data_IF_631245011194
#
_entry.id   IF_631245011194
#
_cell.length_a   1.000
_cell.length_b   1.000
_cell.length_c   1.000
_cell.angle_alpha   90.00
_cell.angle_beta   90.00
_cell.angle_gamma   90.00
#
_symmetry.space_group_name_H-M   'P 1'
#
loop_
_entity.id
_entity.type
_entity.pdbx_description
1 polymer ?
#
# COMPACT_ATOMS: atom_id res chain seq x y z
N UNK A 1 38.67 -9.17 9.50
CA UNK A 1 38.21 -7.77 8.44
C UNK A 1 36.38 -8.55 8.23
N UNK A 2 35.95 -8.41 8.89
CA UNK A 2 33.91 -8.31 8.56
C UNK A 2 33.08 -7.03 8.81
N UNK A 3 33.06 -6.13 7.95
CA UNK A 3 32.55 -4.96 8.25
C UNK A 3 30.93 -5.35 8.23
N UNK A 4 30.42 -5.18 9.76
CA UNK A 4 29.10 -5.68 9.70
C UNK A 4 28.03 -4.45 9.04
N UNK A 5 27.28 -4.76 8.23
CA UNK A 5 26.56 -4.01 7.65
C UNK A 5 25.30 -3.64 8.36
N UNK A 6 25.20 -2.16 8.78
CA UNK A 6 23.83 -1.96 9.81
C UNK A 6 22.25 -2.14 9.04
N UNK A 7 21.57 -3.01 8.53
CA UNK A 7 20.14 -2.74 7.64
C UNK A 7 19.78 -2.57 8.97
N UNK A 8 19.25 -1.23 8.70
CA UNK A 8 18.07 -0.56 9.80
C UNK A 8 17.03 -1.15 9.49
N UNK A 9 16.35 -1.76 10.16
CA UNK A 9 14.87 -2.45 10.40
C UNK A 9 13.95 -1.21 10.64
N UNK A 10 13.35 -0.99 9.93
CA UNK A 10 11.96 -0.06 10.33
C UNK A 10 10.97 -0.66 10.62
N UNK A 11 10.75 -0.51 12.31
CA UNK A 11 9.47 -1.20 13.04
C UNK A 11 8.89 0.08 12.94
N UNK A 12 7.44 0.25 13.00
CA UNK A 12 6.23 1.07 13.44
C UNK A 12 5.58 0.07 14.06
N UNK A 13 5.88 0.49 15.44
CA UNK A 13 4.75 -0.09 16.40
C UNK A 13 3.86 0.64 17.07
N UNK A 14 2.53 0.37 16.75
CA UNK A 14 0.92 1.48 17.49
C UNK A 14 0.76 0.23 18.50
N UNK A 15 1.28 0.90 19.98
CA UNK A 15 0.98 0.04 20.94
C UNK A 15 -0.61 0.07 21.05
N UNK A 16 -0.96 -1.17 20.39
CA UNK A 16 -2.57 -1.69 20.72
C UNK A 16 -1.90 -3.44 20.98
N UNK A 17 -2.72 -3.41 22.42
CA UNK A 17 -2.77 -5.07 22.46
C UNK A 17 -3.77 -6.00 21.40
N UNK A 18 -2.75 -7.24 21.87
CA UNK A 18 -2.93 -8.37 20.43
C UNK A 18 -3.88 -8.88 19.60
N UNK A 19 -4.91 -8.23 19.56
CA UNK A 19 -5.93 -8.39 18.66
C UNK A 19 -6.74 -7.15 18.08
N UNK A 20 -5.96 -5.95 18.11
CA UNK A 20 -6.22 -4.51 17.45
C UNK A 20 -7.21 -4.36 15.81
N UNK A 21 -6.45 -5.14 14.95
CA UNK A 21 -7.11 -5.30 13.62
C UNK A 21 -8.42 -5.38 13.96
N UNK A 22 -8.93 -6.22 14.67
CA UNK A 22 -10.61 -5.84 14.85
C UNK A 22 -11.59 -5.05 15.36
N UNK A 23 -10.78 -4.11 16.19
CA UNK A 23 -11.50 -2.74 16.68
C UNK A 23 -11.22 -1.69 15.82
N UNK A 24 -12.23 -1.69 14.30
CA UNK A 24 -12.63 -0.13 13.35
C UNK A 24 -12.27 0.99 13.80
N UNK A 25 -12.53 0.65 15.06
CA UNK A 25 -12.86 2.37 15.60
C UNK A 25 -11.51 2.84 16.21
N UNK A 26 -10.37 2.07 16.09
CA UNK A 26 -9.07 2.55 16.61
C UNK A 26 -8.64 3.24 15.21
N UNK A 27 -8.66 2.46 13.74
CA UNK A 27 -8.34 3.18 12.80
C UNK A 27 -8.83 4.75 12.41
N UNK A 28 -9.79 5.27 13.26
CA UNK A 28 -10.43 6.66 12.99
C UNK A 28 -9.65 7.63 13.72
N UNK A 29 -8.44 7.26 14.53
CA UNK A 29 -7.64 8.24 15.78
C UNK A 29 -6.95 8.90 14.83
N UNK A 30 -6.32 9.68 15.44
CA UNK A 30 -4.79 10.40 14.11
C UNK A 30 -3.77 9.53 14.93
N UNK A 31 -3.17 9.30 13.46
CA UNK A 31 -2.00 8.21 13.41
C UNK A 31 -0.95 8.85 14.20
N UNK A 32 -0.55 8.47 14.93
CA UNK A 32 1.18 8.28 15.88
C UNK A 32 1.95 7.15 15.13
N UNK A 33 3.25 7.66 14.85
CA UNK A 33 4.13 6.97 14.02
C UNK A 33 5.59 7.39 14.92
N UNK A 34 6.24 6.41 15.46
CA UNK A 34 7.40 6.65 16.22
C UNK A 34 8.42 5.88 15.45
N UNK A 35 9.49 6.02 14.99
CA UNK A 35 10.69 5.20 14.70
C UNK A 35 11.67 4.66 15.34
N UNK A 36 11.39 3.75 15.69
CA UNK A 36 12.25 3.55 16.98
C UNK A 36 14.02 3.80 16.58
N UNK A 37 14.72 4.07 17.75
CA UNK A 37 15.74 4.80 18.41
C UNK A 37 15.53 6.51 17.83
N UNK A 38 14.80 6.86 16.86
CA UNK A 38 14.57 8.15 16.52
C UNK A 38 14.33 9.42 17.79
N UNK A 39 15.00 10.16 17.90
CA UNK A 39 14.44 11.23 18.68
C UNK A 39 13.51 12.07 17.66
N UNK A 40 12.53 11.60 17.34
CA UNK A 40 11.32 12.38 16.69
C UNK A 40 10.16 12.41 17.56
N UNK A 41 9.65 13.82 17.52
CA UNK A 41 7.94 14.29 18.11
C UNK A 41 7.54 15.02 17.30
N UNK A 42 6.41 13.79 16.84
CA UNK A 42 6.04 13.56 15.47
C UNK A 42 4.72 14.82 15.25
N UNK A 43 5.40 15.91 15.01
CA UNK A 43 4.82 17.13 14.25
C UNK A 43 4.16 17.04 13.27
N UNK A 44 3.69 16.29 12.35
CA UNK A 44 3.39 15.60 10.95
C UNK A 44 4.33 15.15 9.89
N UNK A 45 5.77 15.48 9.93
CA UNK A 45 6.91 15.23 9.36
C UNK A 45 7.35 13.61 9.59
N UNK A 46 7.18 13.28 10.75
CA UNK A 46 7.07 12.00 11.10
C UNK A 46 5.94 10.67 10.04
N UNK A 47 5.21 11.64 10.06
CA UNK A 47 4.07 10.35 9.52
C UNK A 47 3.73 10.82 8.16
N UNK A 48 4.35 11.78 7.62
CA UNK A 48 4.26 11.68 5.72
C UNK A 48 5.79 10.78 5.20
N UNK A 49 6.89 10.93 6.38
CA UNK A 49 7.71 9.70 5.74
C UNK A 49 7.57 8.98 5.71
N UNK A 50 7.20 8.27 6.84
CA UNK A 50 6.09 6.53 6.94
C UNK A 50 5.74 6.28 5.93
N UNK A 51 4.56 7.32 5.26
CA UNK A 51 3.80 6.76 4.24
C UNK A 51 4.44 6.74 3.24
N UNK A 52 5.17 8.30 2.54
CA UNK A 52 6.10 8.15 1.75
C UNK A 52 7.28 6.71 1.54
N UNK A 53 7.48 5.86 2.40
CA UNK A 53 8.97 4.79 2.66
C UNK A 53 7.64 4.17 2.25
N UNK A 54 6.69 3.61 2.64
CA UNK A 54 6.09 2.38 2.14
C UNK A 54 5.08 2.51 1.35
N UNK A 55 4.76 3.43 0.68
CA UNK A 55 3.92 3.77 -0.74
C UNK A 55 5.38 3.09 -1.86
N UNK A 56 6.55 3.96 -1.56
CA UNK A 56 8.05 3.42 -2.57
C UNK A 56 7.94 1.70 -2.30
N UNK A 57 8.01 1.86 -1.27
CA UNK A 57 8.09 -0.07 -1.10
C UNK A 57 7.12 -0.92 -2.39
N UNK A 58 5.70 -0.45 -2.10
CA UNK A 58 4.65 -0.77 -2.55
C UNK A 58 4.78 -1.12 -3.96
N UNK A 59 5.12 0.69 -4.62
CA UNK A 59 5.21 0.98 -5.82
C UNK A 59 6.50 0.34 -6.72
N UNK A 60 7.29 0.16 -6.16
CA UNK A 60 8.45 -0.67 -6.90
C UNK A 60 8.62 -1.57 -7.06
N UNK A 61 7.57 -2.40 -6.12
CA UNK A 61 7.72 -4.57 -6.31
C UNK A 61 8.26 -4.73 -5.50
N UNK A 62 8.92 -4.00 -4.29
CA UNK A 62 10.14 -5.08 -3.31
C UNK A 62 9.54 -5.64 -2.30
N UNK A 63 8.05 -5.60 -2.22
CA UNK A 63 7.35 -6.36 -1.08
C UNK A 63 6.70 -7.63 -1.66
N UNK A 64 6.89 -7.97 -3.03
CA UNK A 64 6.43 -9.12 -4.17
C UNK A 64 4.83 -8.66 -4.40
N UNK A 65 4.06 -8.27 -3.74
CA UNK A 65 2.48 -7.54 -3.21
C UNK A 65 2.11 -7.49 -4.90
N UNK A 66 2.46 -6.41 -5.41
CA UNK A 66 2.11 -6.02 -7.29
C UNK A 66 3.24 -5.92 -7.78
N UNK A 67 2.66 -6.62 -9.60
CA UNK A 67 3.56 -6.89 -10.57
C UNK A 67 3.11 -5.09 -11.35
N UNK A 68 4.41 -4.68 -11.70
CA UNK A 68 4.53 -3.53 -12.31
C UNK A 68 4.20 -3.93 -13.76
N UNK A 69 3.06 -3.02 -14.29
CA UNK A 69 3.29 -3.45 -15.92
C UNK A 69 3.89 -2.33 -16.50
N UNK A 70 4.67 -3.20 -17.90
CA UNK A 70 6.00 -2.64 -18.30
C UNK A 70 5.47 -1.39 -18.95
N UNK A 71 4.54 -1.36 -19.51
CA UNK A 71 4.00 -0.35 -20.58
C UNK A 71 3.50 0.83 -19.83
N UNK A 72 2.67 0.61 -18.84
CA UNK A 72 1.88 1.75 -18.30
C UNK A 72 2.05 1.81 -16.66
N UNK A 73 3.12 1.42 -16.63
CA UNK A 73 4.17 1.62 -15.43
C UNK A 73 2.56 1.77 -13.79
N UNK A 74 1.92 0.84 -14.34
CA UNK A 74 0.55 0.57 -13.11
C UNK A 74 1.10 -0.44 -12.55
N UNK A 75 0.44 -0.60 -11.30
CA UNK A 75 0.58 -1.56 -10.54
C UNK A 75 -0.72 -2.34 -10.42
N UNK A 76 -0.51 -4.52 -10.34
CA UNK A 76 -1.60 -4.71 -10.39
C UNK A 76 -0.92 -6.07 -9.31
N UNK A 77 -2.26 -6.57 -9.06
CA UNK A 77 -2.47 -7.36 -8.00
C UNK A 77 -1.09 -8.87 -8.32
N UNK A 78 -0.36 -9.48 -7.77
CA UNK A 78 0.76 -10.81 -7.62
C UNK A 78 -0.46 -11.47 -7.55
N UNK A 79 -0.91 -12.65 -7.66
CA UNK A 79 -1.75 -13.33 -7.31
C UNK A 79 -0.63 -14.63 -7.26
N UNK A 80 0.66 -14.67 -7.50
CA UNK A 80 1.79 -15.62 -6.71
C UNK A 80 2.65 -14.76 -5.84
N UNK A 81 3.04 -15.84 -4.75
CA UNK A 81 2.66 -16.52 -4.27
C UNK A 81 1.32 -16.67 -3.90
N UNK A 82 0.56 -17.90 -3.68
CA UNK A 82 -1.16 -17.89 -2.91
C UNK A 82 -0.73 -17.29 -1.64
N UNK A 83 -1.67 -17.17 -0.73
CA UNK A 83 -2.23 -16.95 0.25
C UNK A 83 -0.97 -15.64 1.30
N UNK A 84 -1.40 -14.76 0.15
CA UNK A 84 -0.78 -13.56 0.62
C UNK A 84 -2.15 -11.89 1.41
N UNK A 85 -3.21 -12.51 1.34
CA UNK A 85 -4.24 -12.04 1.98
C UNK A 85 -4.29 -11.04 2.94
N UNK A 86 -3.59 -11.59 4.58
CA UNK A 86 -3.23 -10.62 5.21
C UNK A 86 -2.53 -9.27 4.63
N UNK A 87 -1.35 -9.70 4.06
CA UNK A 87 -0.70 -8.78 3.48
C UNK A 87 -1.60 -7.59 2.45
N UNK A 88 -1.94 -8.15 1.66
CA UNK A 88 -2.86 -7.34 0.91
C UNK A 88 -4.00 -6.66 1.76
N UNK A 89 -4.55 -7.12 2.98
CA UNK A 89 -5.53 -6.16 3.89
C UNK A 89 -4.74 -5.26 4.40
N UNK A 90 -3.76 -5.62 4.85
CA UNK A 90 -2.56 -4.58 5.63
C UNK A 90 -2.14 -3.02 4.92
N UNK A 91 -2.34 -3.11 3.32
CA UNK A 91 -1.72 -2.34 2.46
C UNK A 91 -2.85 -1.67 2.56
N UNK A 92 -4.18 -2.34 2.47
CA UNK A 92 -5.63 -1.31 2.28
C UNK A 92 -5.77 -0.74 3.28
N UNK A 93 -5.69 -1.04 4.14
CA UNK A 93 -5.47 -0.65 5.99
C UNK A 93 -4.77 0.36 6.15
N UNK A 94 -3.43 0.55 5.11
CA UNK A 94 -2.70 1.50 5.31
C UNK A 94 -2.78 2.57 4.31
N UNK A 95 -3.60 2.54 2.67
CA UNK A 95 -3.77 3.10 2.09
C UNK A 95 -5.36 3.89 2.84
N UNK A 96 -6.09 3.35 3.38
CA UNK A 96 -6.94 3.90 3.95
C UNK A 96 -6.94 4.97 5.02
N UNK A 97 -5.77 4.54 5.88
CA UNK A 97 -5.44 5.47 7.28
C UNK A 97 -4.54 7.27 6.31
N UNK A 98 -4.03 6.88 4.79
CA UNK A 98 -3.48 7.96 4.40
C UNK A 98 -4.35 8.62 4.14
N UNK A 99 -5.58 8.34 2.89
CA UNK A 99 -6.58 9.09 2.84
C UNK A 99 -7.40 9.49 4.35
N UNK A 100 -7.82 9.12 5.40
CA UNK A 100 -7.95 9.58 6.59
C UNK A 100 -7.22 10.88 7.01
N UNK A 101 -5.89 10.60 7.07
CA UNK A 101 -4.87 11.54 7.70
C UNK A 101 -4.44 12.66 6.73
N UNK A 102 -5.29 12.78 5.60
CA UNK A 102 -5.11 13.62 4.43
C UNK A 102 -3.60 14.11 3.71
N UNK A 103 -3.55 12.47 3.73
CA UNK A 103 -1.66 12.15 3.22
C UNK A 103 -2.03 11.72 1.65
N UNK A 104 -1.21 12.82 0.98
CA UNK A 104 -1.33 11.94 -0.71
C UNK A 104 -0.13 11.07 -0.78
N UNK A 105 -0.76 9.81 -0.88
CA UNK A 105 0.27 9.01 -1.77
C UNK A 105 0.21 8.52 -3.20
N UNK A 106 0.69 7.97 -4.10
CA UNK A 106 0.42 8.10 -5.52
C UNK A 106 0.76 6.40 -5.59
N UNK A 107 -0.56 5.82 -5.60
CA UNK A 107 -0.28 4.47 -6.34
C UNK A 107 -0.87 4.09 -7.21
N UNK A 108 -0.46 3.66 -8.56
CA UNK A 108 -0.33 3.75 -9.81
C UNK A 108 -1.44 2.77 -10.12
N UNK A 109 -2.77 2.45 -9.56
CA UNK A 109 -3.61 1.65 -9.82
C UNK A 109 -4.70 1.58 -11.08
N UNK A 110 -4.84 1.04 -11.62
CA UNK A 110 -5.53 0.91 -12.88
C UNK A 110 -6.83 1.19 -12.44
N UNK A 111 -7.83 2.15 -13.67
CA UNK A 111 -9.19 2.15 -13.10
C UNK A 111 -9.89 1.40 -12.74
N UNK A 112 -9.62 0.12 -13.12
CA UNK A 112 -10.76 -0.78 -12.94
C UNK A 112 -10.39 -0.91 -10.98
N UNK A 113 -9.67 -0.87 -10.33
CA UNK A 113 -9.68 -0.82 -8.80
C UNK A 113 -10.44 0.04 -8.14
N UNK A 114 -10.50 1.25 -8.77
CA UNK A 114 -11.17 2.51 -7.93
C UNK A 114 -12.32 1.76 -7.97
N UNK A 115 -13.37 1.70 -9.54
CA UNK A 115 -13.83 1.27 -9.56
C UNK A 115 -14.75 0.21 -9.26
N UNK A 116 -13.88 -1.26 -8.89
CA UNK A 116 -14.30 -2.53 -7.85
C UNK A 116 -14.19 -2.04 -6.26
N UNK A 117 -13.74 -0.98 -5.88
CA UNK A 117 -13.88 -0.36 -4.27
C UNK A 117 -14.75 0.71 -4.38
N UNK A 118 -15.45 1.27 -5.43
CA UNK A 118 -16.63 1.88 -5.43
C UNK A 118 -17.96 1.04 -5.64
N UNK A 119 -18.12 -0.15 -5.76
CA UNK A 119 -18.63 -1.36 -5.85
C UNK A 119 -19.37 -0.65 -7.13
N UNK A 120 -18.69 0.11 -8.29
CA UNK A 120 -18.95 -0.30 -9.79
C UNK A 120 -19.02 -1.78 -10.22
N UNK A 121 -20.08 -2.01 -10.89
CA UNK A 121 -20.26 -3.17 -11.86
C UNK A 121 -19.09 -3.01 -12.63
N UNK A 122 -17.49 -4.03 -13.01
CA UNK A 122 -16.97 -4.30 -13.68
C UNK A 122 -16.88 -5.05 -14.95
N UNK A 123 -17.10 -4.75 -15.94
CA UNK A 123 -16.90 -5.28 -17.61
C UNK A 123 -15.79 -5.12 -18.12
N UNK A 124 -15.72 -6.07 -19.27
CA UNK A 124 -14.53 -6.24 -19.98
C UNK A 124 -14.12 -4.72 -20.00
N UNK A 125 -14.65 -3.69 -20.76
CA UNK A 125 -14.45 -2.34 -20.82
C UNK A 125 -13.15 -1.88 -20.29
N UNK A 126 -13.23 -2.06 -18.40
CA UNK A 126 -12.18 -1.78 -17.84
C UNK A 126 -10.71 -2.92 -17.57
N UNK A 127 -10.97 -3.52 -18.39
CA UNK A 127 -9.47 -4.07 -18.14
C UNK A 127 -8.73 -3.79 -19.24
N UNK A 128 -9.04 -2.76 -20.12
CA UNK A 128 -8.15 -2.02 -21.02
C UNK A 128 -7.57 -1.01 -20.41
N UNK A 129 -8.07 -0.47 -18.95
CA UNK A 129 -7.29 0.58 -18.34
C UNK A 129 -6.23 -0.59 -17.11
N UNK A 130 -5.97 -1.41 -17.44
CA UNK A 130 -5.20 -2.04 -16.54
C UNK A 130 -4.10 -2.97 -17.77
N UNK A 131 -4.46 -3.60 -18.51
CA UNK A 131 -3.84 -4.28 -19.18
C UNK A 131 -4.33 -3.78 -21.01
N UNK A 132 -3.65 -2.90 -21.63
CA UNK A 132 -4.51 -2.08 -22.83
C UNK A 132 -4.24 -2.86 -23.73
N UNK A 133 -3.26 -3.88 -23.80
CA UNK A 133 -3.24 -5.13 -25.00
C UNK A 133 -4.51 -5.39 -25.50
N UNK A 134 -5.27 -5.78 -24.15
CA UNK A 134 -6.58 -6.55 -24.00
C UNK A 134 -7.67 -6.17 -24.84
N UNK A 135 -7.31 -4.49 -25.10
CA UNK A 135 -8.30 -3.89 -25.84
C UNK A 135 -8.29 -3.95 -27.44
N UNK A 136 -7.48 -5.22 -27.88
CA UNK A 136 -7.60 -5.35 -29.45
C UNK A 136 -7.98 -6.54 -30.05
N UNK A 137 -9.00 -7.02 -29.30
CA UNK A 137 -9.81 -8.46 -29.88
C UNK A 137 -11.05 -7.84 -30.79
N UNK A 138 -10.71 -8.09 -32.15
CA UNK A 138 -11.34 -7.55 -32.87
C UNK A 138 -12.40 -8.33 -33.17
N UNK A 139 -14.14 -7.03 -33.32
CA UNK A 139 -15.54 -8.19 -33.55
C UNK A 139 -15.30 -8.53 -34.81
#
# INVERSE_FOLDING_TARGET
SSSSRSTSSNSATTACNNNSYKNMTCLKKPLKVIFYGEPGVDAGGVTKEFFHKITQEIVTGDLGLFLIHQDTQQIWFNTLPVCREWEYMVVGVIIGLAIYNQVICNFPFPMVIFAKLLGVEVGFEYLGSAFPELKQVPS
#
